data_IF_882232208287
#
_entry.id   IF_882232208287
#
_cell.length_a   1.000
_cell.length_b   1.000
_cell.length_c   1.000
_cell.angle_alpha   90.00
_cell.angle_beta   90.00
_cell.angle_gamma   90.00
#
_symmetry.space_group_name_H-M   'P 1'
#
loop_
_entity.id
_entity.type
_entity.pdbx_description
1 polymer ?
#
# COMPACT_ATOMS: atom_id res chain seq x y z
N UNK A 1 77.95 -8.37 -11.51
CA UNK A 1 77.60 -9.03 -10.75
C UNK A 1 76.36 -8.63 -9.77
N UNK A 2 75.14 -8.56 -9.73
CA UNK A 2 73.96 -8.24 -9.05
C UNK A 2 72.70 -10.09 -9.15
N UNK A 3 72.57 -10.26 -8.08
CA UNK A 3 72.10 -12.06 -8.32
C UNK A 3 70.31 -11.38 -8.19
N UNK A 4 69.36 -12.17 -8.81
CA UNK A 4 68.22 -11.82 -8.76
C UNK A 4 67.57 -13.10 -8.02
N UNK A 5 67.15 -12.73 -6.99
CA UNK A 5 66.46 -13.59 -5.84
C UNK A 5 64.86 -13.90 -6.47
N UNK A 6 64.40 -14.85 -6.65
CA UNK A 6 62.90 -15.19 -6.79
C UNK A 6 62.21 -15.61 -5.11
N UNK A 7 61.13 -14.57 -4.95
CA UNK A 7 60.31 -14.80 -3.85
C UNK A 7 59.23 -15.49 -3.76
N UNK A 8 59.16 -16.41 -3.03
CA UNK A 8 58.06 -18.05 -3.63
C UNK A 8 56.95 -17.19 -3.03
N UNK A 9 55.60 -16.80 -3.74
CA UNK A 9 54.46 -16.91 -2.75
C UNK A 9 54.32 -18.70 -2.62
N UNK A 10 53.92 -18.39 -1.11
CA UNK A 10 53.18 -19.59 -0.47
C UNK A 10 51.70 -19.52 -0.95
N UNK A 11 50.68 -20.81 -2.10
CA UNK A 11 49.54 -20.40 -1.58
C UNK A 11 49.00 -21.39 -0.33
N UNK A 12 48.79 -20.55 0.15
CA UNK A 12 47.99 -21.46 1.36
C UNK A 12 46.39 -21.70 0.81
N UNK A 13 45.81 -22.64 0.08
CA UNK A 13 44.03 -22.73 -0.09
C UNK A 13 43.53 -23.30 0.66
N UNK A 14 43.04 -23.26 1.51
CA UNK A 14 41.98 -23.45 2.86
C UNK A 14 41.02 -24.08 1.93
N UNK A 15 40.61 -25.17 1.26
CA UNK A 15 38.86 -25.16 1.11
C UNK A 15 38.28 -25.46 2.19
N UNK A 16 37.77 -24.50 3.05
CA UNK A 16 36.48 -25.24 4.25
C UNK A 16 35.20 -25.32 3.00
N UNK A 17 35.08 -26.25 2.69
CA UNK A 17 33.40 -27.26 2.36
C UNK A 17 32.98 -26.93 3.54
N UNK A 18 32.04 -25.85 4.22
CA UNK A 18 31.19 -25.72 4.99
C UNK A 18 29.88 -26.18 4.07
N UNK A 19 29.54 -27.33 4.05
CA UNK A 19 28.39 -27.71 3.70
C UNK A 19 27.00 -26.70 4.37
N UNK A 20 26.22 -26.30 3.52
CA UNK A 20 25.26 -25.40 4.10
C UNK A 20 24.57 -26.04 5.08
N UNK A 21 24.23 -24.53 6.09
CA UNK A 21 23.96 -25.61 7.14
C UNK A 21 22.20 -25.42 6.99
N UNK A 22 22.05 -26.49 6.28
CA UNK A 22 20.18 -27.09 6.39
C UNK A 22 19.95 -26.69 8.15
N UNK A 23 19.51 -25.28 7.97
CA UNK A 23 18.66 -25.27 9.21
C UNK A 23 17.50 -26.64 9.19
N UNK A 24 17.63 -26.86 10.96
CA UNK A 24 16.17 -28.35 10.37
C UNK A 24 15.03 -27.80 10.22
N UNK A 25 14.43 -28.66 9.29
CA UNK A 25 13.64 -28.85 8.44
C UNK A 25 12.48 -28.28 9.97
N UNK A 26 11.87 -27.42 10.11
CA UNK A 26 10.78 -27.32 10.86
C UNK A 26 10.00 -28.16 11.29
N UNK A 27 9.75 -29.23 11.81
CA UNK A 27 9.03 -30.29 11.43
C UNK A 27 7.44 -29.47 11.90
N UNK A 28 6.66 -29.96 10.82
CA UNK A 28 5.41 -29.44 11.14
C UNK A 28 4.66 -28.99 13.30
N UNK A 29 4.38 -28.19 13.51
CA UNK A 29 3.74 -27.93 14.91
C UNK A 29 3.08 -29.03 15.30
N UNK A 30 2.48 -29.79 16.56
CA UNK A 30 1.99 -30.90 16.68
C UNK A 30 0.42 -30.23 16.71
N UNK A 31 -0.03 -28.93 17.22
CA UNK A 31 -1.05 -27.99 17.04
C UNK A 31 -1.63 -28.34 15.53
N UNK A 32 -0.71 -27.93 15.04
CA UNK A 32 -1.29 -28.06 13.18
C UNK A 32 -2.16 -29.70 13.14
N UNK A 33 -1.61 -30.55 13.86
CA UNK A 33 -1.95 -31.72 13.37
C UNK A 33 -2.85 -32.70 14.20
N UNK A 34 -3.32 -31.51 14.86
CA UNK A 34 -4.73 -31.81 16.22
C UNK A 34 -5.97 -30.82 15.84
N UNK A 35 -6.25 -30.21 15.02
CA UNK A 35 -7.16 -29.06 15.11
C UNK A 35 -8.08 -30.26 14.25
N UNK A 36 -9.31 -30.28 14.36
CA UNK A 36 -10.57 -31.03 14.34
C UNK A 36 -10.91 -30.31 12.95
N UNK A 37 -11.25 -30.70 11.43
CA UNK A 37 -11.70 -30.17 10.31
C UNK A 37 -12.56 -28.82 10.37
N UNK A 38 -13.51 -28.89 10.99
CA UNK A 38 -14.11 -27.67 11.44
C UNK A 38 -13.46 -26.92 12.17
N UNK A 39 -12.89 -27.15 13.41
CA UNK A 39 -12.01 -25.91 14.16
C UNK A 39 -10.87 -25.10 12.52
N UNK A 40 -9.91 -26.29 12.22
CA UNK A 40 -9.07 -25.94 11.02
C UNK A 40 -9.67 -24.66 9.93
N UNK A 41 -11.20 -25.03 9.66
CA UNK A 41 -12.35 -24.29 8.44
C UNK A 41 -12.28 -22.57 9.18
N UNK A 42 -12.73 -22.80 10.74
CA UNK A 42 -13.23 -21.60 11.30
C UNK A 42 -11.91 -20.90 11.37
N UNK A 43 -10.49 -21.57 11.86
CA UNK A 43 -9.07 -20.66 12.04
C UNK A 43 -9.02 -20.04 10.54
N UNK A 44 -8.74 -20.72 9.48
CA UNK A 44 -8.49 -20.11 7.92
C UNK A 44 -9.49 -19.37 7.47
N UNK A 45 -10.74 -19.50 7.14
CA UNK A 45 -11.98 -18.11 7.79
C UNK A 45 -11.59 -16.81 8.26
N UNK A 46 -11.01 -17.21 9.87
CA UNK A 46 -10.80 -16.27 10.69
C UNK A 46 -9.53 -15.36 10.07
N UNK A 47 -8.21 -15.88 9.50
CA UNK A 47 -7.03 -15.30 9.34
C UNK A 47 -7.41 -14.98 7.87
N UNK A 48 -8.23 -15.53 6.92
CA UNK A 48 -8.18 -15.07 5.77
C UNK A 48 -9.17 -13.66 5.63
N UNK A 49 -10.20 -13.52 6.81
CA UNK A 49 -10.88 -12.35 6.71
C UNK A 49 -10.20 -11.09 6.95
N UNK A 50 -10.43 -9.94 5.51
CA UNK A 50 -9.67 -8.70 5.13
C UNK A 50 -9.53 -7.94 6.78
N UNK A 51 -10.79 -8.16 7.68
CA UNK A 51 -11.14 -6.97 8.74
C UNK A 51 -10.20 -7.85 9.78
N UNK A 52 -9.53 -8.77 10.00
CA UNK A 52 -8.73 -9.11 10.96
C UNK A 52 -7.14 -8.44 10.87
N UNK A 53 -6.96 -7.31 10.71
CA UNK A 53 -5.56 -6.74 10.69
C UNK A 53 -4.88 -7.25 11.98
N UNK A 54 -3.41 -6.97 11.66
CA UNK A 54 -2.37 -6.72 12.95
C UNK A 54 -2.69 -6.46 14.08
N UNK A 55 -3.37 -5.04 14.31
CA UNK A 55 -4.44 -4.46 15.46
C UNK A 55 -4.91 -5.62 16.28
N UNK A 56 -5.91 -6.22 15.09
CA UNK A 56 -7.07 -7.25 15.64
C UNK A 56 -6.51 -8.66 16.20
N UNK A 57 -5.41 -8.96 15.43
CA UNK A 57 -4.70 -10.11 15.67
C UNK A 57 -3.91 -9.83 16.86
N UNK A 58 -3.15 -9.07 17.19
CA UNK A 58 -1.85 -8.99 18.73
C UNK A 58 -2.79 -8.25 19.70
N UNK A 59 -4.07 -7.44 19.62
CA UNK A 59 -5.02 -6.53 20.80
C UNK A 59 -5.61 -7.72 21.43
N UNK A 60 -6.88 -8.55 20.56
CA UNK A 60 -7.76 -9.27 20.65
C UNK A 60 -7.56 -10.25 20.83
N UNK A 61 -6.76 -11.05 19.70
CA UNK A 61 -6.46 -12.25 19.63
C UNK A 61 -5.15 -12.79 20.69
N UNK A 62 -4.22 -11.70 21.29
CA UNK A 62 -3.27 -12.08 21.88
C UNK A 62 -1.77 -13.03 20.95
N UNK A 63 -1.69 -12.63 20.20
CA UNK A 63 -0.59 -14.05 19.52
C UNK A 63 0.25 -12.62 19.47
N UNK A 64 1.75 -13.44 19.05
CA UNK A 64 2.74 -12.78 18.99
C UNK A 64 3.08 -11.53 17.93
N UNK A 65 3.18 -10.93 18.36
CA UNK A 65 3.42 -9.59 17.23
C UNK A 65 4.32 -9.61 15.74
N UNK A 66 5.49 -10.24 15.40
CA UNK A 66 5.98 -10.62 14.44
C UNK A 66 5.35 -12.11 13.57
N UNK A 67 3.99 -12.51 14.62
CA UNK A 67 3.57 -13.55 13.47
C UNK A 67 2.38 -13.21 13.24
N UNK A 68 1.78 -12.20 14.04
CA UNK A 68 0.57 -11.09 13.44
C UNK A 68 0.84 -10.56 11.99
N UNK A 69 1.98 -9.28 12.57
CA UNK A 69 2.50 -9.03 11.05
C UNK A 69 3.12 -10.11 9.66
N UNK A 70 3.22 -10.93 9.92
CA UNK A 70 3.67 -11.87 9.10
C UNK A 70 2.55 -13.17 8.53
N UNK A 71 1.46 -13.19 9.48
CA UNK A 71 0.67 -13.35 8.94
C UNK A 71 -0.42 -12.44 7.63
N UNK A 72 -0.38 -11.18 8.33
CA UNK A 72 -1.23 -10.17 7.47
C UNK A 72 -0.51 -9.67 6.25
N UNK A 73 0.82 -10.01 6.39
CA UNK A 73 1.79 -9.70 4.81
C UNK A 73 1.57 -11.28 4.05
N UNK A 74 1.79 -12.65 4.41
CA UNK A 74 1.08 -13.31 3.90
C UNK A 74 0.04 -13.10 3.18
N UNK A 75 -1.02 -12.92 3.72
CA UNK A 75 -2.48 -12.68 3.62
C UNK A 75 -2.97 -11.64 2.14
N UNK A 76 -1.92 -10.51 2.32
CA UNK A 76 -2.53 -9.62 2.21
C UNK A 76 -1.21 -9.20 0.89
N UNK A 77 -0.59 -10.12 0.31
CA UNK A 77 -0.01 -10.42 -0.90
C UNK A 77 1.11 -8.94 -1.08
N UNK A 78 1.94 -8.40 -2.18
CA UNK A 78 2.72 -7.59 -1.91
C UNK A 78 1.99 -6.18 -2.12
N UNK A 79 1.66 -6.06 -2.66
CA UNK A 79 0.52 -4.76 -2.45
C UNK A 79 0.32 -4.06 -0.82
N UNK A 80 0.28 -5.56 -0.10
CA UNK A 80 -0.32 -5.08 1.56
C UNK A 80 -1.54 -4.29 2.06
N UNK A 81 -2.21 -4.82 1.01
CA UNK A 81 -4.24 -4.28 1.07
C UNK A 81 -4.61 -5.59 1.00
N UNK A 82 -5.63 -5.62 2.03
CA UNK A 82 -6.48 -6.97 1.99
C UNK A 82 -8.16 -6.52 1.80
N UNK A 83 -8.92 -6.42 1.43
CA UNK A 83 -9.11 -7.11 -0.36
C UNK A 83 -8.26 -6.64 -1.53
N UNK A 84 -7.25 -7.58 -1.95
CA UNK A 84 -7.09 -7.01 -3.15
C UNK A 84 -6.92 -8.10 -4.46
N UNK A 85 -6.37 -7.94 -5.59
CA UNK A 85 -6.11 -9.21 -6.09
C UNK A 85 -5.14 -9.91 -6.41
N UNK A 86 -4.01 -9.54 -5.48
CA UNK A 86 -2.68 -10.20 -4.58
C UNK A 86 -2.67 -10.69 -3.81
N UNK A 87 -4.01 -10.83 -3.06
CA UNK A 87 -4.10 -11.66 -1.50
C UNK A 87 -3.58 -13.04 -2.05
N UNK A 88 -3.00 -13.57 -1.18
CA UNK A 88 -2.89 -15.09 -0.86
C UNK A 88 -3.43 -15.74 0.62
N UNK A 89 -4.55 -15.91 0.08
CA UNK A 89 -5.31 -16.77 1.21
C UNK A 89 -4.55 -17.78 1.57
N UNK A 90 -4.75 -17.93 2.70
CA UNK A 90 -4.32 -19.71 3.38
C UNK A 90 -5.05 -20.86 3.01
N UNK A 91 -4.63 -21.30 2.47
CA UNK A 91 -5.74 -22.79 2.14
C UNK A 91 -5.77 -23.91 2.97
N UNK A 92 -4.69 -24.19 3.83
CA UNK A 92 -4.40 -25.03 4.63
C UNK A 92 -3.96 -24.11 6.06
N UNK A 93 -4.31 -25.26 7.08
CA UNK A 93 -3.42 -24.85 8.82
C UNK A 93 -2.14 -25.20 8.17
N UNK A 94 -1.36 -25.93 7.53
CA UNK A 94 -0.25 -26.59 7.21
C UNK A 94 0.97 -25.17 6.47
N UNK A 95 -0.21 -24.18 5.80
CA UNK A 95 0.32 -22.95 4.97
C UNK A 95 0.44 -21.84 6.35
N UNK A 96 -0.32 -21.80 6.92
CA UNK A 96 -0.88 -20.62 8.19
C UNK A 96 0.49 -21.15 9.22
N UNK A 97 0.43 -22.52 9.30
CA UNK A 97 1.90 -23.09 10.61
C UNK A 97 3.23 -22.90 9.43
N UNK A 98 3.11 -22.58 8.64
CA UNK A 98 4.65 -22.28 7.72
C UNK A 98 4.77 -20.82 7.86
N UNK A 99 4.42 -19.79 8.46
CA UNK A 99 4.45 -18.42 8.54
C UNK A 99 5.65 -18.37 9.30
N UNK A 100 6.39 -17.48 9.42
CA UNK A 100 7.47 -16.94 10.37
C UNK A 100 6.77 -16.73 11.67
N UNK A 101 6.89 -17.08 12.53
CA UNK A 101 6.97 -16.83 14.37
C UNK A 101 5.08 -17.71 14.85
N UNK A 102 4.49 -18.91 13.65
CA UNK A 102 3.43 -19.15 13.89
C UNK A 102 3.81 -20.26 14.76
N UNK A 103 3.08 -20.94 16.09
CA UNK A 103 3.99 -21.93 16.45
C UNK A 103 2.69 -22.49 17.69
N UNK A 104 2.96 -23.92 17.82
CA UNK A 104 1.62 -24.29 18.59
C UNK A 104 0.38 -23.14 19.24
N UNK A 105 1.39 -22.46 19.98
CA UNK A 105 0.52 -21.54 21.34
C UNK A 105 -0.41 -20.44 20.08
N UNK A 106 0.24 -20.08 18.90
CA UNK A 106 -0.44 -19.22 17.72
C UNK A 106 -1.85 -19.58 17.63
N UNK A 107 -1.48 -20.87 17.40
CA UNK A 107 -2.63 -21.76 16.33
C UNK A 107 -3.90 -22.19 17.38
N UNK A 108 -3.44 -22.40 18.61
CA UNK A 108 -3.97 -22.40 19.79
C UNK A 108 -4.98 -21.48 20.52
N UNK A 109 -4.13 -20.31 19.83
CA UNK A 109 -4.63 -18.94 20.48
C UNK A 109 -6.18 -18.95 19.33
N UNK A 110 -5.33 -18.71 18.30
CA UNK A 110 -6.28 -18.50 17.03
C UNK A 110 -8.00 -18.84 16.62
N UNK A 111 -7.36 -20.40 17.44
CA UNK A 111 -8.58 -21.02 17.38
C UNK A 111 -9.88 -21.03 18.80
N UNK A 112 -9.05 -20.94 19.84
CA UNK A 112 -9.75 -20.35 21.21
C UNK A 112 -10.74 -18.78 20.83
N UNK A 113 -10.31 -17.86 19.97
CA UNK A 113 -10.45 -16.84 19.46
C UNK A 113 -11.82 -17.14 18.49
N UNK A 114 -11.28 -17.33 17.29
CA UNK A 114 -12.28 -18.19 16.04
C UNK A 114 -13.39 -18.86 16.68
N UNK A 115 -13.75 -19.46 17.59
CA UNK A 115 -14.87 -19.96 18.15
C UNK A 115 -15.63 -19.09 18.65
N UNK A 116 -15.33 -18.02 19.52
CA UNK A 116 -16.08 -16.92 19.72
C UNK A 116 -16.40 -16.13 18.77
N UNK A 117 -15.17 -15.70 18.09
CA UNK A 117 -15.22 -14.27 17.02
C UNK A 117 -15.34 -14.93 15.86
N UNK A 118 -16.31 -15.98 14.85
CA UNK A 118 -16.34 -16.52 13.85
C UNK A 118 -16.64 -15.03 13.06
N UNK A 119 -15.62 -15.72 11.70
CA UNK A 119 -15.41 -14.47 10.88
C UNK A 119 -17.11 -14.76 10.28
N UNK A 120 -17.73 -13.83 9.69
CA UNK A 120 -18.97 -13.86 8.39
C UNK A 120 -18.89 -15.14 7.98
N UNK A 121 -20.07 -15.36 7.88
CA UNK A 121 -19.80 -16.97 7.03
C UNK A 121 -20.00 -16.65 5.59
N UNK A 122 -19.55 -17.25 4.44
CA UNK A 122 -19.68 -17.41 3.42
C UNK A 122 -21.28 -17.70 2.75
N UNK A 123 -21.78 -17.17 1.68
CA UNK A 123 -23.47 -17.91 0.95
C UNK A 123 -23.05 -18.39 -0.22
N UNK A 124 -23.65 -19.36 -0.89
CA UNK A 124 -23.73 -19.50 -2.28
C UNK A 124 -25.47 -19.10 -2.56
N UNK A 125 -25.80 -18.42 -3.22
CA UNK A 125 -27.10 -17.91 -4.16
C UNK A 125 -27.09 -18.12 -5.18
N UNK A 126 -27.87 -18.90 -5.83
CA UNK A 126 -28.42 -19.11 -7.74
C UNK A 126 -27.15 -19.87 -7.87
N UNK A 127 -25.93 -20.30 -7.87
CA UNK A 127 -24.65 -20.82 -7.65
C UNK A 127 -23.37 -19.70 -7.83
N UNK A 128 -23.70 -18.35 -7.14
CA UNK A 128 -22.88 -17.79 -7.32
C UNK A 128 -22.34 -17.53 -5.95
N UNK A 129 -21.22 -17.94 -5.93
CA UNK A 129 -20.64 -17.94 -4.56
C UNK A 129 -20.17 -16.93 -3.35
N UNK A 130 -20.47 -15.85 -2.64
CA UNK A 130 -19.48 -15.03 -2.11
C UNK A 130 -18.88 -15.69 -0.80
N UNK A 131 -17.80 -15.00 -0.51
CA UNK A 131 -17.11 -14.63 0.81
C UNK A 131 -17.57 -14.38 1.96
N UNK A 132 -17.46 -14.54 3.16
CA UNK A 132 -18.22 -13.69 4.50
C UNK A 132 -17.87 -12.18 4.63
N UNK A 133 -16.36 -11.27 3.88
CA UNK A 133 -16.69 -10.51 3.92
C UNK A 133 -17.17 -10.07 2.75
N UNK A 134 -17.17 -10.69 1.55
CA UNK A 134 -18.46 -10.27 0.02
C UNK A 134 -19.51 -10.00 0.67
N UNK A 135 -20.45 -11.34 1.46
CA UNK A 135 -21.29 -11.24 2.09
C UNK A 135 -21.74 -9.74 3.17
N UNK A 136 -20.96 -9.38 3.63
CA UNK A 136 -21.00 -8.63 4.54
C UNK A 136 -21.27 -6.86 4.02
N UNK A 137 -20.14 -6.67 2.93
CA UNK A 137 -19.70 -5.61 2.31
C UNK A 137 -21.21 -5.61 1.35
N UNK A 138 -21.57 -6.52 0.73
CA UNK A 138 -23.06 -6.50 -0.06
C UNK A 138 -23.82 -6.04 0.92
N UNK A 139 -24.48 -6.81 1.81
CA UNK A 139 -25.62 -6.53 3.01
C UNK A 139 -25.80 -4.92 2.87
N UNK A 140 -24.43 -4.37 3.95
CA UNK A 140 -24.09 -3.39 3.87
C UNK A 140 -24.16 -2.45 2.58
N UNK A 141 -23.65 -2.22 1.55
CA UNK A 141 -23.80 -1.59 0.49
C UNK A 141 -25.17 -1.52 -0.10
N UNK A 142 -25.51 -2.53 -0.62
CA UNK A 142 -26.97 -2.17 -0.46
C UNK A 142 -28.18 -1.83 0.24
N UNK A 143 -27.89 -2.02 1.89
CA UNK A 143 -28.60 -0.92 2.99
C UNK A 143 -28.28 0.82 2.36
N UNK A 144 -26.90 0.94 2.08
CA UNK A 144 -26.98 2.50 2.28
C UNK A 144 -26.45 2.76 1.05
N UNK A 145 -26.46 2.39 -0.44
CA UNK A 145 -26.48 2.85 -1.49
C UNK A 145 -27.96 3.60 -1.64
N UNK A 146 -27.71 4.84 -2.58
CA UNK A 146 -29.24 5.45 -2.98
C UNK A 146 -29.71 4.68 -3.90
N UNK A 147 -30.83 4.81 -4.79
CA UNK A 147 -32.04 4.50 -5.68
C UNK A 147 -30.77 4.49 -7.12
N UNK A 148 -30.34 6.07 -7.35
CA UNK A 148 -29.73 6.10 -8.48
C UNK A 148 -28.42 4.86 -8.50
N UNK A 149 -27.35 4.78 -7.32
CA UNK A 149 -26.22 4.16 -7.13
C UNK A 149 -26.77 2.66 -7.79
N UNK A 150 -27.70 1.75 -7.40
CA UNK A 150 -28.16 0.59 -7.31
C UNK A 150 -28.74 0.65 -8.85
N UNK A 151 -29.60 1.83 -9.36
CA UNK A 151 -30.22 1.96 -11.00
C UNK A 151 -28.57 2.19 -11.83
N UNK A 152 -27.63 2.45 -11.70
CA UNK A 152 -26.30 2.51 -12.75
C UNK A 152 -25.45 1.12 -12.48
N UNK A 153 -25.80 0.52 -11.30
CA UNK A 153 -24.67 -1.18 -11.11
C UNK A 153 -26.04 -2.22 -11.58
N UNK A 154 -27.15 -1.86 -11.72
CA UNK A 154 -28.05 -3.20 -12.02
C UNK A 154 -28.86 -2.85 -13.04
N UNK A 155 -29.76 -3.87 -13.59
CA UNK A 155 -30.93 -3.81 -14.56
C UNK A 155 -32.41 -3.14 -13.65
N UNK A 156 -33.00 -2.12 -13.96
CA UNK A 156 -33.72 -1.07 -13.93
C UNK A 156 -34.70 -1.41 -12.57
N UNK A 157 -35.06 -2.37 -13.01
CA UNK A 157 -36.47 -3.40 -12.47
C UNK A 157 -35.69 -4.24 -11.23
N UNK A 158 -34.43 -4.73 -11.11
CA UNK A 158 -34.18 -5.55 -10.31
C UNK A 158 -33.14 -4.16 -9.08
N UNK A 159 -32.69 -2.90 -9.72
CA UNK A 159 -32.36 -2.13 -8.66
C UNK A 159 -33.51 -1.40 -7.97
N UNK A 160 -34.52 -1.21 -8.60
CA UNK A 160 -35.82 -0.74 -8.42
C UNK A 160 -36.35 -1.59 -6.89
N UNK A 161 -36.90 -2.94 -7.32
CA UNK A 161 -36.57 -3.71 -6.02
C UNK A 161 -36.26 -4.50 -4.81
N UNK A 162 -34.65 -4.41 -5.48
CA UNK A 162 -33.64 -4.26 -4.38
C UNK A 162 -33.94 -3.05 -3.37
N UNK A 163 -34.11 -1.68 -3.85
CA UNK A 163 -33.78 -0.82 -2.95
C UNK A 163 -35.27 -0.69 -2.24
N UNK A 164 -36.28 -0.86 -2.81
CA UNK A 164 -37.69 -1.36 -2.09
C UNK A 164 -37.38 -2.57 -0.80
N UNK A 165 -37.02 -3.46 -1.20
CA UNK A 165 -36.61 -4.71 -0.01
C UNK A 165 -35.77 -4.28 0.63
N UNK A 166 -35.43 -3.13 1.26
CA UNK A 166 -34.87 -3.13 2.15
C UNK A 166 -35.28 -3.45 3.94
N UNK A 167 -34.66 -3.54 4.89
CA UNK A 167 -33.43 -3.37 4.70
C UNK A 167 -33.21 -5.40 4.79
N UNK A 168 -32.12 -5.16 4.50
CA UNK A 168 -31.35 -6.77 4.08
C UNK A 168 -30.74 -7.08 5.62
N UNK A 169 -30.51 -8.48 5.68
CA UNK A 169 -29.48 -9.29 6.46
C UNK A 169 -28.51 -10.02 6.14
N UNK A 170 -28.73 -10.58 4.79
CA UNK A 170 -28.18 -11.37 4.05
C UNK A 170 -27.91 -11.54 2.36
N UNK A 171 -27.24 -12.35 1.84
CA UNK A 171 -27.57 -12.32 0.96
C UNK A 171 -28.43 -12.96 -0.33
N UNK A 172 -28.90 -14.20 0.75
CA UNK A 172 -29.65 -14.81 -0.24
C UNK A 172 -31.40 -14.22 -0.19
N UNK A 173 -31.93 -13.04 0.50
CA UNK A 173 -32.79 -12.68 0.88
C UNK A 173 -32.79 -11.70 -0.47
N UNK A 174 -32.08 -11.15 -0.79
CA UNK A 174 -31.65 -10.56 -2.09
C UNK A 174 -31.92 -11.87 -3.36
N UNK A 175 -31.05 -12.35 -3.39
CA UNK A 175 -31.47 -13.61 -4.05
C UNK A 175 -33.07 -13.77 -4.56
N UNK A 176 -33.84 -13.66 -3.03
CA UNK A 176 -35.24 -13.88 -3.87
C UNK A 176 -36.07 -12.73 -3.97
N UNK A 177 -35.23 -11.68 -4.16
CA UNK A 177 -35.93 -10.39 -4.92
C UNK A 177 -35.93 -10.12 -6.14
N UNK A 178 -37.35 -10.41 -6.88
CA UNK A 178 -37.85 -10.30 -8.52
C UNK A 178 -37.16 -9.70 -8.80
N UNK A 179 -36.44 -10.41 -9.97
CA UNK A 179 -35.34 -9.80 -10.69
C UNK A 179 -34.14 -9.85 -10.68
N UNK A 180 -33.86 -10.18 -9.62
CA UNK A 180 -32.23 -10.46 -8.89
C UNK A 180 -31.80 -11.98 -9.42
N UNK A 181 -31.47 -12.08 -10.39
CA UNK A 181 -31.02 -13.71 -10.80
C UNK A 181 -29.47 -13.75 -10.63
N UNK A 182 -28.68 -14.34 -10.98
CA UNK A 182 -27.18 -15.18 -10.84
C UNK A 182 -26.21 -13.67 -11.65
N UNK A 183 -27.04 -13.22 -12.36
CA UNK A 183 -26.40 -11.79 -13.42
C UNK A 183 -25.98 -10.95 -11.92
N UNK A 184 -27.04 -10.22 -11.70
CA UNK A 184 -27.37 -9.57 -10.77
C UNK A 184 -26.58 -9.94 -9.45
N UNK A 185 -26.35 -10.87 -8.89
CA UNK A 185 -25.79 -11.49 -7.85
C UNK A 185 -24.41 -11.41 -8.06
N UNK A 186 -23.95 -11.89 -9.28
CA UNK A 186 -22.78 -12.05 -10.10
C UNK A 186 -21.69 -9.84 -10.00
N UNK A 187 -22.60 -9.31 -9.71
CA UNK A 187 -22.57 -7.97 -10.58
C UNK A 187 -22.59 -7.44 -8.42
N UNK A 188 -23.65 -7.67 -7.80
CA UNK A 188 -23.28 -7.79 -6.59
C UNK A 188 -22.08 -7.95 -6.02
N UNK A 189 -21.66 -8.85 -6.26
CA UNK A 189 -20.24 -9.82 -5.64
C UNK A 189 -18.82 -8.90 -6.22
N UNK A 190 -19.11 -9.02 -7.43
CA UNK A 190 -18.45 -7.63 -8.47
C UNK A 190 -17.93 -6.59 -7.49
N UNK A 191 -19.28 -5.87 -7.04
CA UNK A 191 -19.19 -4.57 -6.41
C UNK A 191 -18.60 -4.56 -4.75
N UNK A 192 -18.32 -5.78 -4.02
CA UNK A 192 -18.22 -6.28 -2.66
C UNK A 192 -16.97 -4.97 -2.33
N UNK A 193 -16.13 -5.31 -3.26
CA UNK A 193 -14.75 -4.61 -2.52
C UNK A 193 -14.69 -3.04 -2.88
N UNK A 194 -15.95 -2.36 -3.57
CA UNK A 194 -15.58 -0.95 -3.01
C UNK A 194 -16.84 -0.19 -2.07
N UNK A 195 -17.79 -1.66 -1.76
CA UNK A 195 -18.65 -1.54 -0.14
C UNK A 195 -17.80 -1.72 0.93
N UNK A 196 -16.61 -2.47 0.98
CA UNK A 196 -15.93 -3.05 1.88
C UNK A 196 -14.83 -1.66 2.16
N UNK A 197 -14.69 -1.05 1.04
CA UNK A 197 -13.90 0.13 1.78
C UNK A 197 -14.45 1.47 2.19
N UNK A 198 -15.84 1.31 1.49
CA UNK A 198 -16.48 2.29 2.45
C UNK A 198 -17.18 1.76 4.00
N UNK A 199 -17.31 0.86 4.40
CA UNK A 199 -17.77 0.21 5.32
C UNK A 199 -17.19 0.43 6.68
N UNK A 200 -15.63 0.35 6.33
CA UNK A 200 -14.80 0.54 6.87
C UNK A 200 -14.06 2.15 6.75
N UNK A 201 -14.65 3.20 6.23
CA UNK A 201 -14.59 4.43 6.64
C UNK A 201 -13.52 4.99 5.67
N UNK A 202 -13.04 4.10 4.86
CA UNK A 202 -12.54 4.87 3.18
C UNK A 202 -13.67 5.38 2.12
N UNK A 203 -13.67 6.33 1.98
CA UNK A 203 -14.03 7.22 0.77
C UNK A 203 -15.04 6.36 -0.53
N UNK A 204 -16.07 6.03 -0.25
CA UNK A 204 -16.56 5.14 -1.66
C UNK A 204 -16.30 6.48 -3.13
N UNK A 205 -15.60 6.54 -3.25
CA UNK A 205 -14.96 7.56 -4.55
C UNK A 205 -15.70 6.97 -6.09
N UNK A 206 -15.43 5.35 -6.18
CA UNK A 206 -15.95 4.72 -7.00
C UNK A 206 -17.42 4.80 -7.93
N UNK A 207 -18.00 5.37 -8.79
CA UNK A 207 -19.22 5.39 -8.55
C UNK A 207 -19.35 5.54 -10.72
N UNK A 208 -20.82 6.24 -11.07
CA UNK A 208 -21.31 6.67 -12.46
C UNK A 208 -21.55 8.31 -11.83
N UNK A 209 -20.71 9.12 -12.27
CA UNK A 209 -20.83 10.81 -12.45
C UNK A 209 -21.12 11.35 -13.69
N UNK A 210 -22.30 11.98 -13.97
CA UNK A 210 -22.59 12.56 -15.46
C UNK A 210 -22.53 11.13 -16.53
N UNK A 211 -23.01 10.18 -16.00
CA UNK A 211 -22.83 9.12 -17.07
C UNK A 211 -21.39 8.51 -17.47
N UNK A 212 -20.51 9.39 -16.23
CA UNK A 212 -18.77 8.63 -16.81
C UNK A 212 -18.75 8.20 -15.61
N UNK A 213 -18.44 6.50 -15.47
CA UNK A 213 -18.11 5.62 -14.16
C UNK A 213 -16.87 5.83 -14.01
N UNK A 214 -16.15 5.96 -12.93
CA UNK A 214 -15.11 5.86 -12.17
C UNK A 214 -14.95 4.11 -11.43
N UNK A 215 -13.98 3.79 -11.46
CA UNK A 215 -13.31 2.39 -10.63
C UNK A 215 -12.66 3.23 -9.43
N UNK A 216 -12.45 2.32 -8.30
CA UNK A 216 -12.39 3.28 -7.23
C UNK A 216 -10.52 3.83 -7.38
N UNK A 217 -9.24 3.46 -7.65
CA UNK A 217 -8.59 4.16 -7.83
C UNK A 217 -8.62 5.52 -8.93
N UNK A 218 -8.77 5.30 -9.95
CA UNK A 218 -9.43 6.46 -10.63
C UNK A 218 -10.08 7.54 -10.14
N UNK A 219 -10.89 7.33 -8.85
CA UNK A 219 -11.76 8.17 -8.56
C UNK A 219 -10.82 8.84 -7.50
N UNK A 220 -10.23 8.10 -6.48
CA UNK A 220 -9.40 8.85 -5.70
C UNK A 220 -8.53 10.22 -6.53
N UNK A 221 -7.78 9.52 -7.63
CA UNK A 221 -6.66 9.86 -8.04
C UNK A 221 -7.84 11.48 -8.84
N UNK A 222 -9.07 10.88 -9.59
CA UNK A 222 -9.41 12.09 -10.13
C UNK A 222 -9.83 13.24 -9.18
N UNK A 223 -10.67 12.97 -7.95
CA UNK A 223 -11.00 13.74 -6.72
C UNK A 223 -9.65 14.25 -5.97
N UNK A 224 -8.61 14.32 -6.34
CA UNK A 224 -6.87 14.67 -6.01
C UNK A 224 -6.89 15.58 -6.90
N UNK A 225 -6.97 15.77 -8.02
CA UNK A 225 -7.12 16.36 -9.14
C UNK A 225 -8.12 17.66 -9.07
N UNK A 226 -9.08 17.33 -8.93
CA UNK A 226 -10.19 18.10 -8.94
C UNK A 226 -9.77 19.14 -7.73
N UNK A 227 -9.08 18.70 -6.45
CA UNK A 227 -8.73 19.53 -5.43
C UNK A 227 -7.57 20.34 -5.85
N UNK A 228 -6.80 19.44 -6.33
CA UNK A 228 -5.06 20.02 -6.34
C UNK A 228 -4.28 20.59 -7.67
N UNK A 229 -5.34 20.11 -9.04
CA UNK A 229 -4.49 20.37 -10.09
C UNK A 229 -4.49 21.89 -10.36
N UNK A 230 -3.84 22.36 -10.92
CA UNK A 230 -3.96 23.85 -11.41
C UNK A 230 -4.79 24.35 -12.44
N UNK A 231 -4.82 25.55 -12.97
CA UNK A 231 -5.63 25.82 -14.04
C UNK A 231 -5.15 25.05 -15.53
N UNK A 232 -3.57 25.58 -15.74
CA UNK A 232 -3.45 25.04 -16.96
C UNK A 232 -2.86 23.29 -16.96
N UNK A 233 -2.87 22.85 -16.12
CA UNK A 233 -3.06 21.27 -15.65
C UNK A 233 -4.67 20.89 -16.15
N UNK A 234 -5.68 20.99 -15.84
CA UNK A 234 -7.10 21.04 -15.75
C UNK A 234 -6.94 21.07 -17.43
N UNK A 235 -6.66 22.70 -18.12
CA UNK A 235 -6.94 22.71 -19.20
C UNK A 235 -5.85 22.12 -20.54
N UNK A 236 -4.79 21.14 -19.85
CA UNK A 236 -4.38 20.33 -20.63
C UNK A 236 -4.44 19.52 -20.85
N UNK A 237 -5.14 18.91 -20.05
CA UNK A 237 -5.67 17.39 -19.62
C UNK A 237 -7.13 17.72 -20.92
N UNK A 238 -7.63 18.48 -21.02
CA UNK A 238 -8.96 18.49 -21.94
C UNK A 238 -10.18 19.38 -21.07
N UNK A 239 -10.06 19.46 -20.45
CA UNK A 239 -10.84 20.18 -19.40
C UNK A 239 -11.05 21.66 -19.70
N UNK A 240 -12.78 22.58 -20.24
CA UNK A 240 -12.64 23.41 -21.08
C UNK A 240 -12.18 24.65 -19.56
N UNK A 241 -11.94 25.86 -20.12
CA UNK A 241 -11.14 26.76 -19.37
C UNK A 241 -12.14 27.60 -18.69
N UNK A 242 -13.51 27.93 -18.68
CA UNK A 242 -14.63 28.02 -18.08
C UNK A 242 -14.80 26.96 -16.80
N UNK A 243 -15.07 25.43 -17.13
CA UNK A 243 -15.15 24.62 -16.28
C UNK A 243 -13.93 24.36 -15.61
N UNK A 244 -12.63 24.45 -15.75
CA UNK A 244 -11.21 24.58 -14.82
C UNK A 244 -11.49 25.53 -14.20
N UNK A 245 -11.82 27.08 -14.41
CA UNK A 245 -12.24 27.58 -12.90
C UNK A 245 -13.22 27.72 -12.18
N UNK A 246 -14.35 27.03 -12.95
CA UNK A 246 -15.35 26.54 -11.84
C UNK A 246 -14.96 25.36 -10.87
N UNK A 247 -14.17 24.13 -11.31
CA UNK A 247 -13.72 23.31 -10.56
C UNK A 247 -12.69 24.01 -9.66
N UNK A 248 -11.55 24.79 -9.99
CA UNK A 248 -11.14 25.70 -8.82
C UNK A 248 -12.01 26.81 -7.87
N UNK A 249 -13.42 27.47 -7.95
CA UNK A 249 -13.80 27.89 -7.05
C UNK A 249 -14.68 27.15 -6.09
N UNK A 250 -14.66 25.81 -6.62
CA UNK A 250 -15.62 25.21 -5.53
C UNK A 250 -14.75 24.56 -4.93
N UNK A 251 -13.42 24.28 -4.16
CA UNK A 251 -12.47 23.47 -3.85
C UNK A 251 -12.84 24.15 -2.34
N UNK A 252 -12.66 23.22 -1.30
CA UNK A 252 -12.50 21.57 -1.75
C UNK A 252 -13.49 20.64 -1.89
N UNK A 253 -13.71 19.87 -2.66
CA UNK A 253 -14.26 18.60 -2.75
C UNK A 253 -14.24 17.40 -2.05
N UNK A 254 -15.17 17.07 -1.53
CA UNK A 254 -15.20 15.69 -0.84
C UNK A 254 -15.51 14.74 -0.94
N UNK A 255 -16.07 14.99 -2.64
CA UNK A 255 -16.83 13.58 -3.31
C UNK A 255 -17.09 14.03 -4.98
N UNK A 256 -16.62 12.93 -5.80
CA UNK A 256 -16.97 12.90 -7.28
C UNK A 256 -18.27 13.71 -7.66
N UNK A 257 -19.06 13.20 -7.10
CA UNK A 257 -20.72 13.34 -6.88
C UNK A 257 -20.66 14.99 -6.96
N UNK A 258 -19.78 15.83 -5.94
CA UNK A 258 -19.62 17.14 -5.44
C UNK A 258 -19.12 18.00 -6.97
N UNK A 259 -18.36 17.49 -7.37
CA UNK A 259 -17.54 17.21 -9.12
C UNK A 259 -18.27 17.83 -9.81
N UNK A 260 -19.64 16.61 -9.61
CA UNK A 260 -20.36 16.82 -11.22
C UNK A 260 -21.37 17.37 -10.85
N UNK A 261 -21.50 17.63 -9.72
CA UNK A 261 -22.76 18.83 -9.20
C UNK A 261 -22.07 20.40 -9.04
N UNK A 262 -20.90 20.40 -9.67
CA UNK A 262 -20.69 21.78 -9.90
C UNK A 262 -21.67 22.29 -11.21
N UNK A 263 -22.20 23.85 -11.32
CA UNK A 263 -22.46 24.05 -12.41
C UNK A 263 -21.27 24.21 -13.83
N UNK A 264 -22.22 23.72 -14.21
CA UNK A 264 -21.06 23.99 -15.80
C UNK A 264 -20.15 22.63 -16.09
N UNK A 265 -20.11 21.76 -14.82
CA UNK A 265 -19.64 20.69 -15.11
C UNK A 265 -20.68 19.27 -15.76
N UNK A 266 -19.85 18.57 -16.49
CA UNK A 266 -21.06 17.57 -17.31
C UNK A 266 -20.46 16.05 -17.75
N UNK A 267 -20.69 15.16 -18.53
CA UNK A 267 -19.82 14.03 -18.92
C UNK A 267 -18.36 14.61 -19.46
N UNK A 268 -18.44 15.51 -20.39
CA UNK A 268 -17.66 15.96 -21.42
C UNK A 268 -15.89 16.02 -19.80
N UNK A 269 -16.26 17.36 -18.87
CA UNK A 269 -15.39 17.49 -17.99
C UNK A 269 -15.09 16.14 -16.96
N UNK A 270 -16.29 15.42 -16.25
CA UNK A 270 -15.74 14.27 -15.49
C UNK A 270 -14.96 13.28 -16.95
N UNK A 271 -15.37 13.30 -18.03
CA UNK A 271 -14.52 12.02 -19.13
C UNK A 271 -13.18 12.98 -19.08
N UNK A 272 -12.79 14.49 -18.97
CA UNK A 272 -11.73 14.73 -18.91
C UNK A 272 -10.92 14.40 -17.58
N UNK A 273 -11.51 14.76 -16.87
CA UNK A 273 -11.29 14.37 -15.16
C UNK A 273 -10.76 12.82 -14.78
N UNK A 274 -11.56 11.78 -15.42
CA UNK A 274 -10.84 10.32 -15.53
C UNK A 274 -9.61 10.14 -16.41
N UNK A 275 -9.88 10.54 -17.54
CA UNK A 275 -8.81 10.48 -18.26
C UNK A 275 -7.29 11.29 -17.75
N UNK A 276 -7.63 12.39 -16.86
CA UNK A 276 -6.44 12.89 -17.25
C UNK A 276 -5.92 11.85 -15.23
N UNK A 277 -6.84 11.23 -14.58
CA UNK A 277 -6.52 10.50 -13.58
C UNK A 277 -6.26 9.09 -13.83
N UNK A 278 -6.49 8.52 -15.36
CA UNK A 278 -5.91 7.01 -16.01
C UNK A 278 -4.95 7.02 -16.76
N UNK A 279 -5.08 8.43 -17.36
CA UNK A 279 -3.04 8.49 -17.94
C UNK A 279 -2.04 8.81 -16.57
N UNK A 280 -3.08 9.16 -15.29
CA UNK A 280 -2.55 9.93 -14.01
C UNK A 280 -1.83 11.32 -14.72
N UNK A 281 -1.88 12.53 -13.68
CA UNK A 281 -0.69 13.36 -13.26
C UNK A 281 -0.11 11.93 -13.30
N UNK A 282 1.74 11.12 -14.09
CA UNK A 282 2.29 10.46 -13.52
C UNK A 282 2.88 10.95 -12.54
N UNK A 283 2.23 11.77 -11.45
CA UNK A 283 2.75 12.73 -10.42
C UNK A 283 4.56 12.09 -10.18
N UNK A 284 5.19 12.82 -10.21
CA UNK A 284 6.69 12.88 -10.71
C UNK A 284 6.92 11.79 -9.25
N UNK A 285 6.13 12.01 -7.98
CA UNK A 285 6.40 11.31 -7.08
C UNK A 285 6.23 9.66 -7.34
N UNK A 286 5.10 9.37 -7.71
CA UNK A 286 4.54 7.91 -8.16
C UNK A 286 5.63 7.17 -9.23
N UNK A 287 5.95 8.62 -10.34
CA UNK A 287 7.18 7.98 -11.73
C UNK A 287 8.45 7.49 -10.42
N UNK A 288 8.87 8.61 -9.99
CA UNK A 288 10.09 7.95 -8.88
C UNK A 288 9.99 6.98 -7.95
N UNK A 289 8.96 6.89 -6.90
CA UNK A 289 8.95 5.65 -6.58
C UNK A 289 8.72 4.27 -6.89
N UNK A 290 7.47 4.27 -8.27
CA UNK A 290 7.88 3.16 -9.12
C UNK A 290 9.57 3.01 -9.55
N UNK A 291 10.51 3.76 -9.60
CA UNK A 291 11.60 3.17 -10.09
C UNK A 291 12.71 2.94 -8.63
N UNK A 292 12.73 3.81 -7.66
CA UNK A 292 13.40 3.24 -6.44
C UNK A 292 13.09 2.88 -5.37
N UNK A 293 11.35 2.22 -5.16
CA UNK A 293 11.05 1.49 -4.24
C UNK A 293 11.41 0.19 -4.28
N UNK A 294 11.68 -0.75 -5.51
CA UNK A 294 11.71 -2.21 -5.58
C UNK A 294 13.25 -2.19 -5.46
N UNK A 295 13.93 -1.42 -5.80
CA UNK A 295 15.60 -1.09 -5.44
C UNK A 295 15.24 -1.20 -3.47
N UNK A 296 14.79 -0.51 -2.97
CA UNK A 296 15.17 -0.28 -1.20
C UNK A 296 15.40 -1.44 -0.22
N UNK A 297 14.72 -2.73 -0.58
CA UNK A 297 14.62 -3.75 0.00
C UNK A 297 16.12 -4.74 -0.37
N UNK A 298 16.90 -3.96 -1.38
CA UNK A 298 18.37 -4.60 -1.95
C UNK A 298 19.27 -3.48 -1.18
N UNK A 299 19.01 -2.77 -0.42
CA UNK A 299 19.97 -1.61 -0.27
C UNK A 299 20.11 -1.63 1.54
N UNK A 300 21.37 -1.64 2.07
CA UNK A 300 21.30 -0.88 3.37
C UNK A 300 22.42 0.82 2.93
N UNK A 301 22.05 1.77 4.11
CA UNK A 301 23.01 2.38 3.95
C UNK A 301 24.19 2.12 5.41
N UNK A 302 25.16 2.12 4.85
CA UNK A 302 26.65 2.09 5.34
C UNK A 302 27.44 2.83 6.42
N UNK A 303 26.88 2.75 7.62
CA UNK A 303 27.43 3.62 9.01
C UNK A 303 27.87 2.78 9.62
N UNK A 304 28.41 3.10 11.39
CA UNK A 304 28.76 2.28 12.16
C UNK A 304 27.55 1.19 12.65
N UNK A 305 26.44 1.58 11.68
CA UNK A 305 25.29 0.28 11.60
C UNK A 305 23.85 0.59 10.16
N UNK A 306 24.42 -1.02 9.76
CA UNK A 306 23.63 -0.75 8.32
C UNK A 306 21.93 -0.37 8.75
N UNK A 307 21.77 0.45 8.11
CA UNK A 307 20.25 0.70 8.37
C UNK A 307 19.14 0.85 7.06
N UNK A 308 17.94 0.14 6.81
CA UNK A 308 17.20 0.77 5.83
C UNK A 308 17.04 2.13 4.85
N UNK A 309 16.80 1.90 4.26
CA UNK A 309 16.64 2.96 3.52
C UNK A 309 14.92 3.27 3.39
N UNK A 310 14.35 4.28 3.13
CA UNK A 310 12.88 4.87 2.90
C UNK A 310 12.62 5.71 1.80
N UNK A 311 11.33 5.61 1.44
CA UNK A 311 11.46 7.13 0.20
C UNK A 311 10.65 8.11 1.35
N UNK A 312 10.80 9.10 0.90
CA UNK A 312 10.44 10.46 1.39
C UNK A 312 9.42 11.42 0.19
N UNK A 313 8.58 11.91 0.36
CA UNK A 313 8.10 12.67 -0.68
C UNK A 313 7.19 13.65 0.06
N UNK A 314 7.32 15.33 -0.17
CA UNK A 314 6.80 16.20 -0.22
C UNK A 314 6.65 16.89 -1.52
N UNK A 315 5.06 16.71 -1.52
CA UNK A 315 4.07 16.76 -2.77
C UNK A 315 3.87 18.31 -2.60
N UNK A 316 4.14 19.26 -3.81
CA UNK A 316 3.83 20.90 -4.20
C UNK A 316 5.18 21.31 -3.35
N UNK A 317 6.07 20.71 -2.56
CA UNK A 317 7.18 21.41 -2.21
C UNK A 317 8.42 21.33 -2.53
N UNK A 318 8.54 21.43 -4.30
CA UNK A 318 9.20 21.46 -5.05
C UNK A 318 9.48 22.98 -6.38
N UNK A 319 8.63 24.03 -5.19
CA UNK A 319 7.97 24.85 -5.98
C UNK A 319 9.53 25.80 -5.93
N UNK A 320 10.63 25.45 -5.29
CA UNK A 320 12.23 26.07 -5.77
C UNK A 320 13.42 25.04 -5.44
N UNK A 321 14.54 25.18 -5.27
CA UNK A 321 14.99 24.14 -5.61
C UNK A 321 16.14 24.22 -3.73
N UNK A 322 15.52 22.67 -2.80
CA UNK A 322 15.85 21.91 -2.09
C UNK A 322 17.13 22.80 -1.06
N UNK A 323 16.87 23.05 0.29
CA UNK A 323 17.83 24.03 0.94
C UNK A 323 18.06 22.84 2.08
N UNK A 324 19.07 22.97 2.74
CA UNK A 324 19.25 21.98 4.32
C UNK A 324 17.84 22.50 5.17
N UNK A 325 17.83 23.94 4.92
CA UNK A 325 16.39 24.74 6.01
C UNK A 325 15.20 23.81 5.85
N UNK A 326 15.39 24.03 4.37
CA UNK A 326 13.64 22.99 3.74
C UNK A 326 13.66 21.82 3.94
N UNK A 327 14.56 21.03 4.01
CA UNK A 327 14.56 19.39 4.85
C UNK A 327 14.26 19.65 6.04
N UNK A 328 15.24 20.47 7.25
CA UNK A 328 15.03 20.27 8.40
C UNK A 328 13.32 20.53 8.77
N UNK A 329 12.85 21.52 8.51
CA UNK A 329 11.39 21.95 8.41
C UNK A 329 10.46 20.87 7.54
N UNK A 330 10.84 20.17 6.44
CA UNK A 330 9.72 19.51 5.98
C UNK A 330 10.29 17.48 6.84
N UNK A 331 11.11 17.31 7.51
CA UNK A 331 11.75 16.54 8.73
C UNK A 331 11.19 15.45 9.56
N UNK A 332 9.98 16.77 9.88
CA UNK A 332 9.46 16.54 11.36
C UNK A 332 9.79 16.18 12.49
N UNK A 333 11.47 16.92 12.52
CA UNK A 333 12.05 16.82 13.82
C UNK A 333 12.27 17.42 15.20
N UNK A 334 12.65 17.17 16.20
CA UNK A 334 12.32 17.85 17.23
C UNK A 334 13.30 19.34 17.36
N UNK A 335 12.83 20.16 17.90
CA UNK A 335 13.19 21.45 18.08
C UNK A 335 14.96 21.84 18.41
N UNK A 336 15.40 22.25 17.45
CA UNK A 336 16.92 22.29 17.97
C UNK A 336 17.64 21.63 17.29
N UNK A 337 17.20 20.63 16.43
CA UNK A 337 18.23 20.02 15.53
C UNK A 337 18.59 21.17 14.15
N UNK A 338 20.16 20.44 14.05
CA UNK A 338 20.91 21.42 13.19
C UNK A 338 20.88 20.31 11.68
N UNK A 339 21.03 21.33 10.31
CA UNK A 339 21.32 20.48 8.81
C UNK A 339 22.74 20.81 8.76
N UNK A 340 23.08 19.88 8.19
CA UNK A 340 24.25 20.23 7.22
C UNK A 340 24.17 19.61 5.52
N UNK A 341 24.68 20.39 4.68
CA UNK A 341 25.05 19.60 3.20
C UNK A 341 26.34 19.33 2.89
N UNK A 342 25.74 18.16 2.16
CA UNK A 342 26.85 16.94 2.38
C UNK A 342 27.38 16.78 0.94
N UNK A 343 28.14 16.02 0.54
CA UNK A 343 28.51 15.59 -0.84
C UNK A 343 27.62 14.53 -1.41
N UNK A 344 27.33 14.75 -2.78
CA UNK A 344 25.82 14.00 -3.39
C UNK A 344 26.15 12.44 -3.58
N UNK A 345 27.35 12.35 -3.94
CA UNK A 345 27.92 10.85 -4.36
C UNK A 345 28.80 10.62 -2.93
N UNK A 346 28.72 11.00 -2.01
CA UNK A 346 29.24 10.57 -0.41
C UNK A 346 27.88 9.07 -0.47
N UNK A 347 26.91 9.97 -0.58
CA UNK A 347 25.59 8.86 -0.25
C UNK A 347 25.20 7.72 -1.20
N UNK A 348 25.55 7.98 -2.19
CA UNK A 348 25.95 6.71 -3.19
C UNK A 348 26.58 5.92 -2.91
N UNK A 349 27.43 6.26 -2.40
CA UNK A 349 28.89 5.34 -2.44
C UNK A 349 28.90 4.75 -1.35
N UNK A 350 27.82 4.82 -0.08
CA UNK A 350 27.30 4.27 1.41
C UNK A 350 26.30 3.60 0.97
N UNK A 351 25.90 3.61 0.08
CA UNK A 351 24.76 1.97 -0.21
C UNK A 351 25.54 1.46 -0.93
N UNK A 352 24.88 -0.37 0.22
CA UNK A 352 25.87 -1.25 0.13
C UNK A 352 24.40 -2.31 -0.21
N UNK A 353 24.75 -3.91 -0.81
CA UNK A 353 23.56 -4.90 -1.00
C UNK A 353 23.21 -4.61 0.25
N UNK A 354 22.44 -5.33 1.11
CA UNK A 354 21.55 -5.52 2.12
C UNK A 354 22.01 -7.28 2.51
N UNK A 355 22.35 -7.95 1.66
CA UNK A 355 22.48 -8.99 1.44
C UNK A 355 23.26 -10.07 0.70
N UNK A 356 23.75 -10.80 0.56
CA UNK A 356 24.37 -11.62 -0.35
C UNK A 356 23.24 -12.25 -1.90
N UNK A 357 22.12 -12.20 -1.28
CA UNK A 357 21.25 -12.17 -2.18
C UNK A 357 20.66 -10.88 -3.11
N UNK A 358 20.76 -9.96 -2.80
CA UNK A 358 20.47 -8.20 -2.96
C UNK A 358 21.07 -8.46 -4.73
N UNK A 359 19.63 -7.96 -5.08
CA UNK A 359 20.33 -7.11 -6.63
C UNK A 359 21.48 -6.32 -6.35
N UNK A 360 22.44 -6.58 -6.86
CA UNK A 360 24.09 -6.18 -7.22
C UNK A 360 23.19 -4.72 -7.80
N UNK A 361 22.81 -4.57 -8.76
CA UNK A 361 22.20 -3.04 -9.75
C UNK A 361 21.30 -1.88 -8.71
N UNK A 362 21.38 -2.64 -7.13
CA UNK A 362 19.92 -2.10 -7.17
C UNK A 362 20.63 -0.50 -6.47
N UNK A 363 22.21 -0.30 -5.91
CA UNK A 363 22.38 1.07 -5.45
C UNK A 363 22.54 2.02 -7.06
N UNK A 364 23.11 1.59 -7.87
CA UNK A 364 23.17 1.87 -9.01
C UNK A 364 21.91 2.25 -9.81
N UNK A 365 21.15 1.43 -9.85
CA UNK A 365 19.18 1.97 -10.10
C UNK A 365 18.77 3.05 -9.50
N UNK A 366 18.74 3.40 -8.26
CA UNK A 366 18.79 4.16 -7.46
C UNK A 366 19.83 5.40 -7.62
N UNK A 367 20.88 5.37 -7.93
CA UNK A 367 21.33 6.41 -8.63
C UNK A 367 21.31 6.76 -9.79
N UNK A 368 20.75 6.22 -10.81
CA UNK A 368 20.26 6.70 -12.07
C UNK A 368 19.08 7.22 -12.11
N UNK A 369 17.66 6.95 -11.27
CA UNK A 369 16.68 7.77 -10.59
C UNK A 369 16.81 9.08 -10.59
N UNK A 370 17.30 8.61 -9.59
CA UNK A 370 18.02 10.54 -9.07
C UNK A 370 17.99 11.52 -10.40
N UNK A 371 19.50 10.57 -10.81
CA UNK A 371 20.00 11.30 -12.07
C UNK A 371 19.11 11.78 -13.61
N UNK A 372 18.09 10.34 -13.67
CA UNK A 372 17.17 10.61 -14.77
C UNK A 372 15.74 11.94 -14.42
N UNK A 373 15.56 11.80 -13.24
CA UNK A 373 14.27 12.30 -13.26
C UNK A 373 14.18 13.13 -11.60
N UNK A 374 15.42 13.81 -11.33
CA UNK A 374 15.45 14.69 -10.08
C UNK A 374 16.50 16.12 -10.49
N UNK A 375 15.93 17.17 -10.44
CA UNK A 375 17.14 18.01 -10.33
C UNK A 375 17.32 18.99 -9.15
N UNK A 376 18.38 19.29 -9.09
CA UNK A 376 18.30 20.20 -7.85
C UNK A 376 18.56 19.23 -6.07
N UNK A 377 19.23 18.25 -6.76
CA UNK A 377 19.76 16.99 -5.70
C UNK A 377 20.58 17.71 -4.59
N UNK A 378 20.07 17.27 -3.10
CA UNK A 378 21.08 17.88 -2.61
C UNK A 378 21.18 16.68 -1.11
N UNK A 379 22.32 16.51 -0.75
CA UNK A 379 22.48 15.44 0.38
C UNK A 379 22.51 15.87 1.58
N UNK A 380 21.26 15.98 2.61
CA UNK A 380 21.50 16.62 4.00
C UNK A 380 21.56 16.00 5.35
N UNK A 381 22.00 16.27 5.85
CA UNK A 381 22.19 15.21 7.41
C UNK A 381 21.68 16.40 8.30
N UNK A 382 20.68 15.53 9.41
CA UNK A 382 20.14 16.64 10.31
C UNK A 382 20.59 15.62 11.62
N UNK A 383 21.56 16.73 12.21
CA UNK A 383 21.97 16.34 14.00
C UNK A 383 21.26 16.96 15.12
N UNK A 384 21.14 16.21 15.80
CA UNK A 384 20.52 16.38 17.24
C UNK A 384 20.94 17.35 17.58
N UNK A 385 20.21 17.91 18.55
CA UNK A 385 20.96 18.93 19.53
C UNK A 385 22.26 18.37 20.74
N UNK A 386 23.40 18.99 21.06
CA UNK A 386 24.24 18.40 22.02
C UNK A 386 23.55 18.03 22.94
N UNK A 387 23.95 16.81 23.85
CA UNK A 387 23.34 16.48 24.59
C UNK A 387 21.99 15.30 24.85
N UNK A 388 21.95 15.16 23.54
CA UNK A 388 20.60 14.60 23.16
C UNK A 388 21.05 13.21 23.51
N UNK A 389 20.23 11.76 23.73
CA UNK A 389 20.25 10.87 23.16
C UNK A 389 20.94 10.37 21.89
N UNK A 390 20.63 11.15 21.16
CA UNK A 390 20.46 10.90 20.03
C UNK A 390 21.30 11.39 18.74
N UNK A 391 22.08 12.04 20.01
CA UNK A 391 23.44 12.70 19.16
C UNK A 391 24.38 12.19 18.25
N UNK A 392 24.66 10.76 18.31
CA UNK A 392 25.39 9.83 17.41
C UNK A 392 24.44 8.87 16.35
N UNK A 393 22.95 9.88 16.12
CA UNK A 393 21.98 8.61 15.27
C UNK A 393 21.76 10.12 14.41
N UNK A 394 22.10 10.45 13.30
CA UNK A 394 22.27 11.21 12.19
C UNK A 394 21.43 11.09 11.13
N UNK A 395 20.40 11.39 11.16
CA UNK A 395 19.41 11.31 9.86
C UNK A 395 19.72 11.71 8.55
N UNK A 396 19.66 11.27 7.54
CA UNK A 396 20.48 11.57 6.40
C UNK A 396 19.41 11.31 5.34
N UNK A 397 19.03 12.68 4.41
CA UNK A 397 18.54 12.55 3.40
C UNK A 397 19.18 12.95 1.94
N UNK A 398 18.86 11.96 0.94
CA UNK A 398 18.91 12.47 -0.63
C UNK A 398 17.71 13.27 -0.87
N UNK A 399 17.74 14.10 -1.31
CA UNK A 399 16.29 15.12 -1.87
C UNK A 399 16.46 15.57 -3.29
N UNK A 400 15.82 15.28 -3.88
CA UNK A 400 15.44 16.40 -5.45
C UNK A 400 14.43 16.91 -5.92
N UNK A 401 14.32 17.85 -6.60
CA UNK A 401 13.07 18.55 -7.41
C UNK A 401 12.74 17.67 -8.53
N UNK A 402 11.41 16.83 -8.43
CA UNK A 402 10.96 16.40 -9.37
C UNK A 402 10.03 17.53 -10.72
N UNK A 403 10.15 17.28 -11.82
CA UNK A 403 9.57 18.21 -13.24
C UNK A 403 8.34 18.77 -12.35
N UNK A 404 6.96 18.14 -11.54
CA UNK A 404 5.84 18.07 -11.28
C UNK A 404 5.95 19.72 -10.45
N UNK A 405 7.20 20.07 -9.75
CA UNK A 405 7.44 20.67 -8.79
C UNK A 405 7.12 20.30 -7.26
N UNK A 406 7.62 19.08 -7.19
CA UNK A 406 7.38 18.10 -5.69
C UNK A 406 8.92 18.19 -5.19
N UNK A 407 8.97 17.74 -4.19
CA UNK A 407 10.41 17.54 -3.35
C UNK A 407 9.61 15.70 -3.12
N UNK A 408 11.16 14.86 -3.55
CA UNK A 408 11.40 13.17 -3.43
C UNK A 408 12.97 13.22 -3.19
N UNK A 409 12.62 12.19 -2.42
CA UNK A 409 14.01 11.11 -2.17
C UNK A 409 13.99 10.41 -1.39
N UNK A 410 15.26 10.03 -0.44
CA UNK A 410 15.30 8.96 0.00
C UNK A 410 15.82 9.43 1.70
N UNK A 411 15.69 8.82 2.75
CA UNK A 411 15.92 8.90 3.85
C UNK A 411 16.57 7.35 4.71
N UNK A 412 17.50 7.37 5.92
CA UNK A 412 17.76 6.99 6.63
C UNK A 412 18.42 7.45 7.60
N UNK A 413 18.86 6.36 8.44
CA UNK A 413 19.73 6.62 9.69
C UNK A 413 21.32 7.02 9.48
N UNK A 414 22.35 7.44 9.82
CA UNK A 414 23.82 6.77 10.17
C UNK A 414 24.10 6.98 11.42
N UNK A 415 24.76 6.18 11.92
CA UNK A 415 25.33 6.07 13.23
C UNK A 415 26.85 6.59 12.69
N UNK A 416 27.05 7.69 13.77
CA UNK A 416 28.23 8.93 13.75
C UNK A 416 28.55 9.45 15.41
N UNK A 417 29.78 8.60 15.42
CA UNK A 417 30.69 8.38 16.90
C UNK A 417 31.85 9.71 17.11
#
# INVERSE_FOLDING_TARGET
MRRLVPLALLSLAACSDVAPLDGPETARSAAALQLSPEAQARVLDFVNYPGNVVGVLQNQVGIHPWAAVAITAHRDGADGVSPSGDDAFFSSIAELDAVPYVDDTVLQQLDTYSAVHPAPTGETVEGVSFRGWEVESVVWGVNHADSATLQNLFEARAATNLYAGRPYTRVAQMGAVSWVGSATLGQLRAHALPWWNCLHGQTCLAGTFDGITFDEPTAVTALDLANQATYAQLTSHGVAGAQANDLIAGRPYTSLAAVAATDGIGPVTMNALKTYAQGGPSTCTSMWSNAVSPQLPHVLLMSESDLPVELVSWPGEGGSAPTAATVLALADVPWGYTAEVRVVSNYFRALEPSSSSADPWAAANIENAFNTQLTDVIYVALHAPPGSPDQARVRVFLVGRTSCGDLVGIQSIAIET
#
